data_IF_332749202023
#
_entry.id   IF_332749202023
#
_cell.length_a   1.000
_cell.length_b   1.000
_cell.length_c   1.000
_cell.angle_alpha   90.00
_cell.angle_beta   90.00
_cell.angle_gamma   90.00
#
_symmetry.space_group_name_H-M   'P 1'
#
loop_
_entity.id
_entity.type
_entity.pdbx_description
1 polymer ?
#
# COMPACT_ATOMS: atom_id res chain seq x y z
N UNK A 1 -24.74 -1.17 5.42
CA UNK A 1 -23.18 -0.79 4.51
C UNK A 1 -23.09 0.42 4.84
N UNK A 2 -21.78 0.82 4.95
CA UNK A 2 -21.13 1.87 5.70
C UNK A 2 -21.68 3.16 3.99
N UNK A 3 -21.62 4.44 4.23
CA UNK A 3 -21.49 5.05 2.99
C UNK A 3 -19.72 5.57 2.56
N UNK A 4 -19.31 5.50 1.50
CA UNK A 4 -17.90 5.39 1.18
C UNK A 4 -17.26 6.83 1.98
N UNK A 5 -17.93 8.08 1.96
CA UNK A 5 -17.55 9.16 3.18
C UNK A 5 -17.65 8.40 4.65
N UNK A 6 -18.54 7.51 5.10
CA UNK A 6 -18.02 6.69 6.48
C UNK A 6 -16.89 5.67 6.57
N UNK A 7 -16.51 5.37 5.37
CA UNK A 7 -15.83 4.25 6.13
C UNK A 7 -14.28 4.70 6.07
N UNK A 8 -13.95 4.03 7.21
CA UNK A 8 -11.93 4.39 7.43
C UNK A 8 -11.28 3.39 6.08
N UNK A 9 -9.99 3.19 6.80
CA UNK A 9 -9.16 2.53 5.97
C UNK A 9 -9.39 0.84 5.92
N UNK A 10 -10.02 0.75 7.65
CA UNK A 10 -10.08 -0.81 7.64
C UNK A 10 -11.32 -1.22 6.73
N UNK A 11 -12.19 -0.55 6.63
CA UNK A 11 -13.28 -0.90 6.35
C UNK A 11 -13.41 -1.05 4.34
N UNK A 12 -12.69 0.26 3.93
CA UNK A 12 -12.14 0.28 2.50
C UNK A 12 -11.17 -1.10 2.66
N UNK A 13 -10.04 -1.47 2.95
CA UNK A 13 -9.41 -2.37 2.78
C UNK A 13 -10.53 -3.80 2.70
N UNK A 14 -11.03 -3.85 3.78
CA UNK A 14 -12.04 -5.30 3.71
C UNK A 14 -12.82 -5.46 2.48
N UNK A 15 -13.07 -4.02 1.72
CA UNK A 15 -14.00 -4.07 0.77
C UNK A 15 -13.48 -4.44 0.00
N UNK A 16 -11.95 -4.34 -0.43
CA UNK A 16 -10.95 -5.08 -1.41
C UNK A 16 -10.93 -6.24 -1.45
N UNK A 17 -10.86 -6.99 -0.55
CA UNK A 17 -10.36 -7.73 0.07
C UNK A 17 -12.13 -8.92 -0.18
N UNK A 18 -12.97 -8.34 0.04
CA UNK A 18 -14.30 -9.31 -0.19
C UNK A 18 -14.47 -9.16 -1.79
N UNK A 19 -14.15 -7.92 -2.58
CA UNK A 19 -14.40 -7.97 -3.56
C UNK A 19 -13.39 -8.77 -5.07
N UNK A 20 -12.31 -8.61 -4.44
CA UNK A 20 -10.94 -9.41 -5.24
C UNK A 20 -10.51 -10.22 -4.30
N UNK A 21 -10.51 -11.24 -3.79
CA UNK A 21 -10.16 -12.32 -2.80
C UNK A 21 -8.66 -13.30 -3.44
N UNK A 22 -9.41 -13.18 -4.96
CA UNK A 22 -8.23 -14.17 -5.63
C UNK A 22 -7.00 -13.12 -6.44
N UNK A 23 -7.36 -11.58 -6.05
CA UNK A 23 -6.28 -10.62 -6.00
C UNK A 23 -5.40 -10.77 -5.34
N UNK A 24 -5.63 -10.75 -3.81
CA UNK A 24 -4.67 -10.32 -2.68
C UNK A 24 -3.29 -10.75 -2.75
N UNK A 25 -2.98 -12.26 -2.96
CA UNK A 25 -1.75 -12.66 -3.72
C UNK A 25 -0.88 -11.70 -4.18
N UNK A 26 -1.60 -11.22 -5.73
CA UNK A 26 -0.44 -10.84 -5.98
C UNK A 26 -0.68 -8.83 -5.42
N UNK A 27 -1.44 -8.41 -5.25
CA UNK A 27 -1.33 -7.33 -4.14
C UNK A 27 -0.25 -7.65 -2.81
N UNK A 28 -0.18 -8.46 -2.35
CA UNK A 28 0.26 -8.55 -1.00
C UNK A 28 1.61 -8.38 -1.60
N UNK A 29 2.23 -9.46 -2.48
CA UNK A 29 3.75 -9.62 -3.21
C UNK A 29 3.80 -8.50 -3.88
N UNK A 30 2.99 -7.56 -4.52
CA UNK A 30 3.84 -5.96 -4.91
C UNK A 30 3.76 -5.50 -3.68
N UNK A 31 2.71 -5.25 -2.49
CA UNK A 31 3.55 -4.43 -1.73
C UNK A 31 5.06 -4.66 -0.82
N UNK A 32 5.12 -6.12 -0.72
CA UNK A 32 6.47 -6.62 -0.76
C UNK A 32 7.50 -5.86 -1.68
N UNK A 33 7.48 -6.13 -2.59
CA UNK A 33 8.06 -5.82 -3.91
C UNK A 33 8.64 -4.17 -4.02
N UNK A 34 7.29 -3.59 -3.90
CA UNK A 34 7.49 -1.64 -3.50
C UNK A 34 8.16 -1.57 -2.37
N UNK A 35 8.07 -1.98 -0.92
CA UNK A 35 8.74 -2.39 0.18
C UNK A 35 10.27 -2.33 -0.05
N UNK A 36 11.01 -3.28 -0.59
CA UNK A 36 11.93 -3.70 -1.18
C UNK A 36 12.21 -2.66 -2.08
N UNK A 37 12.13 -1.96 -3.23
CA UNK A 37 12.48 -0.92 -3.92
C UNK A 37 12.76 0.01 -3.13
N UNK A 38 12.21 0.31 -2.05
CA UNK A 38 12.46 2.18 -1.55
C UNK A 38 13.45 1.32 -0.54
N UNK A 39 13.72 0.40 0.27
CA UNK A 39 14.60 -0.27 0.76
C UNK A 39 15.97 -0.13 -0.31
N UNK A 40 16.31 -0.59 -1.16
CA UNK A 40 17.00 -0.97 -2.20
C UNK A 40 17.79 0.63 -2.47
N UNK A 41 16.84 1.46 -2.23
CA UNK A 41 17.03 3.23 -3.17
C UNK A 41 17.11 3.62 -1.54
N UNK A 42 17.34 3.57 -0.79
CA UNK A 42 16.59 4.26 0.41
C UNK A 42 17.82 5.50 0.20
N UNK A 43 19.02 5.46 0.56
CA UNK A 43 20.17 6.91 0.27
C UNK A 43 19.81 7.58 -0.89
N UNK A 44 19.15 7.33 -2.09
CA UNK A 44 18.97 7.93 -3.10
C UNK A 44 17.33 8.99 -2.99
N UNK A 45 16.63 7.73 -2.55
CA UNK A 45 15.15 8.48 -2.25
C UNK A 45 15.18 9.49 -0.97
N UNK A 46 16.03 9.20 0.04
CA UNK A 46 16.10 10.32 0.89
C UNK A 46 17.21 11.72 1.07
N UNK A 47 17.94 11.37 -0.19
CA UNK A 47 18.34 12.68 -0.84
C UNK A 47 17.66 13.34 -1.26
N UNK A 48 16.52 13.01 -2.20
CA UNK A 48 15.69 13.17 -2.80
C UNK A 48 14.21 13.60 -2.26
N UNK A 49 14.21 13.85 -1.83
CA UNK A 49 12.99 13.74 -0.53
C UNK A 49 12.45 15.33 -0.70
N UNK A 50 11.25 15.25 -1.23
CA UNK A 50 10.30 16.34 -1.44
C UNK A 50 8.83 16.50 -0.76
N UNK A 51 8.64 15.48 -0.11
CA UNK A 51 7.46 15.52 0.70
C UNK A 51 7.41 15.86 1.94
N UNK A 52 6.25 17.22 1.97
CA UNK A 52 6.54 17.83 2.82
C UNK A 52 5.70 17.66 4.32
N UNK A 53 4.79 16.99 4.24
CA UNK A 53 3.89 16.37 5.30
C UNK A 53 4.20 14.97 5.99
N UNK A 54 5.27 14.43 5.30
CA UNK A 54 5.61 13.05 6.19
C UNK A 54 8.04 13.11 5.33
N UNK A 55 8.20 12.64 6.88
CA UNK A 55 9.81 12.91 6.55
C UNK A 55 9.84 11.31 6.02
N UNK A 56 11.54 11.39 5.33
CA UNK A 56 11.75 10.05 4.96
C UNK A 56 11.79 9.35 6.11
N UNK A 57 12.57 9.84 7.16
CA UNK A 57 12.19 8.86 8.29
C UNK A 57 11.66 8.26 8.93
N UNK A 58 10.33 9.19 8.54
CA UNK A 58 9.06 8.39 8.99
C UNK A 58 8.24 7.77 8.23
N UNK A 59 8.53 7.80 6.78
CA UNK A 59 8.18 7.00 6.16
C UNK A 59 8.81 5.58 5.48
N UNK A 60 10.44 5.24 6.07
CA UNK A 60 11.11 4.38 6.49
C UNK A 60 10.58 3.57 7.39
N UNK A 61 10.09 4.19 8.39
CA UNK A 61 9.44 3.67 9.60
C UNK A 61 8.19 2.46 9.18
N UNK A 62 7.44 3.25 8.95
CA UNK A 62 5.89 2.40 7.75
C UNK A 62 6.35 1.49 7.08
N UNK A 63 7.24 1.73 6.43
CA UNK A 63 7.63 0.37 5.41
C UNK A 63 8.62 -0.94 6.23
N UNK A 64 9.07 -0.22 7.37
CA UNK A 64 9.96 -1.55 8.24
C UNK A 64 8.43 -2.27 9.05
N UNK A 65 7.35 -1.12 9.58
CA UNK A 65 6.23 -2.00 10.32
C UNK A 65 5.68 -2.68 9.19
N UNK A 66 5.28 -2.16 8.19
CA UNK A 66 5.27 -2.92 7.08
C UNK A 66 5.69 -4.91 6.62
N UNK A 67 7.24 -4.74 6.85
CA UNK A 67 7.88 -5.47 6.48
C UNK A 67 7.84 -6.51 7.86
N UNK A 68 7.51 -6.14 8.92
CA UNK A 68 8.05 -6.79 10.04
C UNK A 68 5.99 -7.83 10.25
N UNK A 69 5.12 -7.41 9.67
CA UNK A 69 3.61 -7.07 9.44
C UNK A 69 3.57 -8.68 8.57
N UNK A 70 4.56 -8.09 7.48
CA UNK A 70 4.72 -9.42 6.00
C UNK A 70 4.81 -10.43 6.60
N UNK A 71 6.35 -10.66 7.47
CA UNK A 71 7.13 -11.49 7.78
C UNK A 71 6.07 -12.50 8.50
N UNK A 72 5.66 -11.87 9.81
CA UNK A 72 4.99 -12.22 10.67
C UNK A 72 3.99 -13.16 10.29
N UNK A 73 2.91 -12.33 9.78
CA UNK A 73 1.33 -12.79 8.78
C UNK A 73 1.52 -14.02 8.11
N UNK A 74 2.59 -13.89 6.93
CA UNK A 74 2.86 -14.66 5.60
C UNK A 74 1.48 -15.05 4.96
N UNK A 75 1.75 -16.43 4.60
CA UNK A 75 0.29 -16.28 3.33
C UNK A 75 -1.16 -15.93 4.51
N UNK A 76 -1.21 -15.79 5.75
CA UNK A 76 -2.23 -15.04 6.41
C UNK A 76 -2.84 -13.97 5.85
N UNK A 77 -2.42 -13.46 5.41
CA UNK A 77 -2.15 -12.03 4.79
C UNK A 77 -3.13 -11.64 3.49
N UNK A 78 -2.93 -13.20 2.81
CA UNK A 78 -4.17 -12.90 1.70
C UNK A 78 -4.74 -14.24 1.81
N UNK A 79 -4.72 -15.07 2.48
CA UNK A 79 -6.11 -16.02 2.63
C UNK A 79 -6.98 -15.68 3.65
N UNK A 80 -6.64 -14.59 4.66
CA UNK A 80 -7.78 -14.12 5.67
C UNK A 80 -7.56 -12.81 5.62
N UNK A 81 -9.09 -12.32 5.46
CA UNK A 81 -9.50 -10.78 5.01
C UNK A 81 -9.48 -9.83 5.71
N UNK A 82 -9.60 -10.79 7.46
CA UNK A 82 -9.51 -9.82 8.65
C UNK A 82 -8.26 -9.27 8.52
N UNK A 83 -7.35 -10.36 8.82
CA UNK A 83 -5.92 -10.35 8.61
C UNK A 83 -4.94 -9.26 7.70
N UNK A 84 -5.71 -9.55 6.63
CA UNK A 84 -5.56 -8.42 5.77
C UNK A 84 -5.58 -6.88 5.75
N UNK A 85 -6.74 -6.86 6.30
CA UNK A 85 -7.31 -5.35 6.50
C UNK A 85 -6.08 -5.01 8.13
N UNK A 86 -6.47 -5.62 8.97
CA UNK A 86 -5.91 -5.67 10.41
C UNK A 86 -4.63 -5.27 10.83
N UNK A 87 -3.59 -6.24 9.80
CA UNK A 87 -2.20 -6.08 9.79
C UNK A 87 -2.05 -5.15 9.06
N UNK A 88 -2.45 -4.83 7.37
CA UNK A 88 -1.77 -3.56 6.54
C UNK A 88 -2.06 -2.40 6.78
N UNK A 89 -4.12 -2.00 7.04
CA UNK A 89 -4.53 -0.88 7.21
C UNK A 89 -5.14 -0.55 8.47
N UNK A 90 -4.34 -0.26 9.53
CA UNK A 90 -4.82 0.00 10.91
C UNK A 90 -4.04 1.07 11.29
N UNK A 91 -4.51 2.00 11.41
CA UNK A 91 -3.90 3.19 12.64
C UNK A 91 -2.80 4.27 11.14
N UNK A 92 -2.03 4.52 11.46
CA UNK A 92 -0.81 5.13 10.73
C UNK A 92 0.16 4.29 9.79
N UNK A 93 0.18 3.17 10.10
CA UNK A 93 0.77 2.24 9.54
C UNK A 93 0.36 1.68 8.47
N UNK A 94 -1.19 2.24 8.28
CA UNK A 94 -1.78 2.14 6.64
C UNK A 94 -1.27 2.98 5.62
N UNK A 95 -0.60 4.23 6.03
CA UNK A 95 0.35 4.73 5.16
C UNK A 95 0.55 4.27 3.58
N UNK A 96 1.57 3.38 4.30
CA UNK A 96 2.71 2.66 3.11
C UNK A 96 1.58 1.64 2.55
N UNK A 97 0.92 0.83 3.07
CA UNK A 97 0.05 -0.46 2.25
C UNK A 97 -1.18 0.89 1.24
N UNK A 98 -1.48 1.87 1.70
CA UNK A 98 -2.34 2.38 1.19
C UNK A 98 -1.66 3.23 -0.35
N UNK A 99 -0.72 3.62 0.32
CA UNK A 99 0.23 3.71 -1.08
C UNK A 99 0.25 3.22 -2.29
N UNK A 100 1.12 1.91 -2.05
CA UNK A 100 1.45 0.63 -2.69
C UNK A 100 0.24 -0.53 -3.25
N UNK A 101 -0.98 0.02 -2.56
CA UNK A 101 -2.34 -0.45 -3.24
C UNK A 101 -2.60 0.61 -4.41
N UNK A 102 -2.08 1.89 -4.54
CA UNK A 102 -2.39 2.75 -5.12
C UNK A 102 -1.93 3.06 -6.36
N UNK A 103 -0.54 2.33 -6.19
CA UNK A 103 0.41 2.05 -7.13
C UNK A 103 0.45 0.61 -7.69
N UNK A 104 -0.11 -0.17 -7.12
CA UNK A 104 -0.75 -1.64 -8.03
C UNK A 104 -1.38 -1.25 -8.79
N UNK A 105 -2.40 -0.65 -8.89
CA UNK A 105 -3.77 -0.19 -9.69
C UNK A 105 -3.11 0.46 -11.17
N UNK A 106 -2.02 1.29 -11.34
CA UNK A 106 -1.36 0.80 -12.13
C UNK A 106 -0.29 -0.11 -12.80
N UNK A 107 -0.13 -1.38 -12.64
CA UNK A 107 0.38 -2.14 -12.70
C UNK A 107 -0.78 -2.70 -14.03
N UNK A 108 0.07 -3.37 -14.81
CA UNK A 108 -0.49 -4.54 -15.74
C UNK A 108 -1.24 -5.56 -15.53
N UNK A 109 -1.03 -6.04 -14.48
CA UNK A 109 -1.59 -7.15 -13.73
C UNK A 109 -3.01 -7.09 -12.59
N UNK A 110 -2.77 -5.29 -12.56
CA UNK A 110 -4.01 -5.19 -12.03
C UNK A 110 -5.15 -5.00 -12.85
N UNK A 111 -6.48 -6.23 -12.57
CA UNK A 111 -7.51 -5.64 -13.74
C UNK A 111 -8.50 -4.58 -13.35
N UNK A 112 -8.96 -4.03 -14.63
CA UNK A 112 -9.79 -2.79 -14.72
C UNK A 112 -11.05 -2.85 -13.61
N UNK A 113 -11.66 -3.75 -12.94
CA UNK A 113 -12.57 -3.54 -12.23
C UNK A 113 -11.71 -3.79 -10.51
N UNK A 114 -10.66 -4.13 -10.19
CA UNK A 114 -9.69 -3.67 -9.07
C UNK A 114 -9.22 -1.88 -8.95
N UNK A 115 -8.77 -1.72 -10.79
CA UNK A 115 -7.93 -0.20 -10.01
C UNK A 115 -9.30 0.36 -10.10
N UNK A 116 -10.37 0.30 -10.73
CA UNK A 116 -11.59 1.55 -10.26
C UNK A 116 -12.22 1.40 -9.24
N UNK A 117 -11.75 -0.02 -8.20
CA UNK A 117 -12.36 -0.03 -6.80
C UNK A 117 -11.37 0.66 -5.99
N UNK A 118 -9.98 0.60 -6.40
CA UNK A 118 -8.99 0.57 -5.45
C UNK A 118 -9.16 2.54 -5.31
N UNK A 119 -9.06 3.19 -6.82
CA UNK A 119 -9.32 4.49 -6.85
C UNK A 119 -10.48 5.06 -6.08
N UNK A 120 -11.81 4.60 -6.43
CA UNK A 120 -12.53 4.97 -5.59
C UNK A 120 -12.90 4.81 -4.25
N UNK A 121 -11.59 4.07 -3.22
CA UNK A 121 -12.16 3.80 -2.17
C UNK A 121 -10.60 4.53 -1.06
N UNK A 122 -9.83 4.17 -2.29
CA UNK A 122 -8.27 5.42 -1.88
C UNK A 122 -8.18 6.49 -2.52
N UNK A 123 -8.52 7.07 -3.22
CA UNK A 123 -8.27 7.77 -4.54
C UNK A 123 -7.17 7.77 -5.44
N UNK A 124 -6.40 8.70 -6.18
CA UNK A 124 -5.07 8.16 -6.98
C UNK A 124 -3.89 9.22 -6.25
N UNK A 125 -4.32 9.75 -6.18
CA UNK A 125 -2.84 10.53 -5.29
C UNK A 125 -2.50 9.45 -4.51
N UNK A 126 -0.62 9.22 -4.78
CA UNK A 126 0.56 8.83 -4.35
C UNK A 126 0.97 9.60 -3.38
N UNK A 127 1.16 9.15 -1.72
CA UNK A 127 1.74 9.76 -0.82
C UNK A 127 3.14 10.54 -1.41
N UNK A 128 4.09 9.19 -2.05
CA UNK A 128 5.40 10.06 -2.15
C UNK A 128 5.47 9.61 -3.69
N UNK A 129 5.72 10.44 -4.42
CA UNK A 129 5.96 10.31 -5.85
C UNK A 129 7.28 11.00 -6.55
N UNK A 130 8.44 10.11 -6.20
CA UNK A 130 10.20 10.26 -6.39
C UNK A 130 10.32 9.52 -7.14
N UNK A 131 10.25 10.52 -8.80
CA UNK A 131 11.19 9.70 -9.89
C UNK A 131 12.61 9.47 -10.00
N UNK A 132 13.15 8.14 -9.93
CA UNK A 132 14.46 8.48 -9.51
C UNK A 132 15.26 8.43 -11.23
N UNK A 133 14.33 8.14 -12.33
CA UNK A 133 14.36 8.47 -13.27
C UNK A 133 15.26 10.02 -13.51
N UNK A 134 14.80 10.72 -12.99
CA UNK A 134 15.39 12.49 -13.38
C UNK A 134 15.72 12.74 -11.94
N UNK A 135 17.10 11.95 -11.76
CA UNK A 135 18.11 12.14 -11.03
C UNK A 135 19.57 12.41 -12.46
N UNK A 136 20.02 13.54 -12.36
CA UNK A 136 20.90 13.56 -13.88
C UNK A 136 22.22 12.78 -13.85
#
# INVERSE_FOLDING_TARGET
MKTLKQMNNLDRAYLIATLFPDKLKNLTEFMKKESEYFQKNKELIANSWTEKHITAEFWYKLITDFEIAYHKNGARLYRNKKTFRDQLFDGYDALFSIHATIRFAEQKECSCEMKYAIYMLFGTKKLIDIDLKSVP
#
